data_IF_573054052963
#
_entry.id   IF_573054052963
#
_cell.length_a   1.000
_cell.length_b   1.000
_cell.length_c   1.000
_cell.angle_alpha   90.00
_cell.angle_beta   90.00
_cell.angle_gamma   90.00
#
_symmetry.space_group_name_H-M   'P 1'
#
loop_
_entity.id
_entity.type
_entity.pdbx_description
1 polymer ?
#
# COMPACT_ATOMS: atom_id res chain seq x y z
N UNK A 1 -13.50 -30.27 -6.53
CA UNK A 1 -13.42 -29.50 -5.76
C UNK A 1 -14.11 -29.52 -4.48
N UNK A 2 -15.02 -30.07 -4.23
CA UNK A 2 -15.44 -30.21 -2.94
C UNK A 2 -14.53 -30.95 -1.92
N UNK A 3 -14.04 -32.07 -2.16
CA UNK A 3 -12.99 -32.59 -1.71
C UNK A 3 -11.49 -31.86 -1.00
N UNK A 4 -11.32 -30.87 -2.24
CA UNK A 4 -10.42 -29.75 -1.78
C UNK A 4 -10.79 -28.43 -0.61
N UNK A 5 -11.58 -28.06 -1.06
CA UNK A 5 -11.95 -26.73 -0.99
C UNK A 5 -13.15 -27.06 0.55
N UNK A 6 -13.77 -28.28 0.32
CA UNK A 6 -14.92 -28.40 1.64
C UNK A 6 -16.18 -27.52 1.33
N UNK A 7 -16.63 -27.21 0.41
CA UNK A 7 -17.83 -26.30 -0.07
C UNK A 7 -18.68 -26.78 0.62
N UNK A 8 -19.04 -27.92 0.38
CA UNK A 8 -20.44 -28.36 1.15
C UNK A 8 -20.10 -28.05 3.04
N UNK A 9 -18.54 -28.57 3.81
CA UNK A 9 -18.63 -27.67 5.14
C UNK A 9 -18.29 -26.58 5.60
N UNK A 10 -18.88 -25.66 4.58
CA UNK A 10 -18.76 -24.05 4.36
C UNK A 10 -19.73 -23.78 3.91
N UNK A 11 -20.91 -24.39 3.77
CA UNK A 11 -22.13 -24.21 3.18
C UNK A 11 -22.40 -23.07 1.47
N UNK A 12 -21.43 -23.20 1.02
CA UNK A 12 -21.11 -22.97 -0.36
C UNK A 12 -21.95 -23.84 -1.32
N UNK A 13 -21.68 -23.26 -2.74
CA UNK A 13 -21.48 -23.70 -3.99
C UNK A 13 -20.22 -23.25 -5.05
N UNK A 14 -19.74 -24.21 -6.02
CA UNK A 14 -18.94 -23.95 -6.88
C UNK A 14 -19.49 -22.50 -7.34
N UNK A 15 -20.80 -22.27 -7.76
CA UNK A 15 -21.36 -21.02 -8.23
C UNK A 15 -21.34 -19.83 -7.32
N UNK A 16 -21.54 -20.13 -6.00
CA UNK A 16 -21.24 -18.83 -5.16
C UNK A 16 -19.89 -18.44 -5.18
N UNK A 17 -18.60 -19.09 -5.04
CA UNK A 17 -17.91 -18.66 -4.92
C UNK A 17 -16.53 -18.48 -6.24
N UNK A 18 -17.46 -18.67 -7.25
CA UNK A 18 -17.14 -18.35 -8.47
C UNK A 18 -17.33 -16.41 -8.46
N UNK A 19 -18.58 -16.49 -8.70
CA UNK A 19 -19.24 -15.11 -8.57
C UNK A 19 -18.73 -14.52 -7.70
N UNK A 20 -18.57 -14.68 -6.30
CA UNK A 20 -17.70 -14.10 -5.11
C UNK A 20 -16.11 -13.82 -5.65
N UNK A 21 -15.62 -14.83 -6.33
CA UNK A 21 -14.42 -14.31 -6.11
C UNK A 21 -14.45 -13.29 -7.48
N UNK A 22 -15.12 -13.40 -8.79
CA UNK A 22 -15.53 -12.21 -9.85
C UNK A 22 -15.93 -10.96 -8.91
N UNK A 23 -16.35 -10.81 -7.97
CA UNK A 23 -16.78 -9.67 -7.45
C UNK A 23 -15.63 -9.48 -6.60
N UNK A 24 -14.79 -10.09 -5.69
CA UNK A 24 -13.14 -9.94 -5.41
C UNK A 24 -12.86 -9.22 -6.20
N UNK A 25 -12.25 -9.63 -7.63
CA UNK A 25 -11.37 -9.28 -8.48
C UNK A 25 -12.25 -7.85 -9.14
N UNK A 26 -13.05 -7.88 -9.38
CA UNK A 26 -13.47 -6.15 -10.40
C UNK A 26 -13.46 -5.03 -8.94
N UNK A 27 -13.37 -5.72 -7.36
CA UNK A 27 -13.30 -4.74 -6.41
C UNK A 27 -11.97 -4.05 -6.06
N UNK A 28 -10.87 -4.83 -6.15
CA UNK A 28 -9.55 -5.11 -6.80
C UNK A 28 -8.93 -4.84 -7.63
N UNK A 29 -9.29 -4.90 -8.81
CA UNK A 29 -8.30 -4.85 -10.04
C UNK A 29 -7.43 -3.62 -10.48
N UNK A 30 -8.12 -2.38 -9.76
CA UNK A 30 -7.69 -0.90 -10.33
C UNK A 30 -6.21 -0.95 -9.90
N UNK A 31 -5.70 -2.03 -8.99
CA UNK A 31 -4.50 -1.88 -8.50
C UNK A 31 -3.05 -2.36 -9.83
N UNK A 32 -3.90 -3.18 -10.87
CA UNK A 32 -3.43 -3.27 -12.29
C UNK A 32 -2.75 -2.09 -12.87
N UNK A 33 -3.13 -0.71 -12.81
CA UNK A 33 -2.84 0.29 -13.01
C UNK A 33 -2.42 1.24 -12.33
N UNK A 34 -2.65 1.09 -11.05
CA UNK A 34 -2.48 2.27 -9.94
C UNK A 34 -0.73 1.97 -9.42
N UNK A 35 -0.52 0.63 -9.28
CA UNK A 35 0.70 -0.28 -8.94
C UNK A 35 1.84 0.18 -9.76
N UNK A 36 1.67 -0.04 -11.01
CA UNK A 36 2.77 0.46 -12.14
C UNK A 36 2.76 1.63 -12.46
N UNK A 37 1.55 2.53 -12.38
CA UNK A 37 1.52 4.09 -12.24
C UNK A 37 2.41 4.68 -11.06
N UNK A 38 2.38 4.27 -10.03
CA UNK A 38 3.01 4.81 -8.97
C UNK A 38 4.64 4.33 -8.70
N UNK A 39 5.02 2.34 -9.08
CA UNK A 39 6.26 2.52 -9.37
C UNK A 39 7.47 3.10 -9.75
N UNK A 40 6.30 3.06 -11.31
CA UNK A 40 7.48 3.97 -12.17
C UNK A 40 7.82 5.29 -12.27
N UNK A 41 7.56 5.79 -11.13
CA UNK A 41 7.94 7.28 -11.06
C UNK A 41 9.38 7.24 -10.38
N UNK A 42 9.85 5.94 -9.74
CA UNK A 42 11.18 5.96 -9.37
C UNK A 42 11.82 5.39 -10.23
N UNK A 43 11.71 5.11 -11.45
CA UNK A 43 12.12 4.67 -12.92
C UNK A 43 12.32 3.75 -13.11
N UNK A 44 11.39 2.52 -12.72
CA UNK A 44 10.53 1.47 -12.54
C UNK A 44 10.26 1.22 -14.17
N UNK A 45 9.87 0.22 -15.21
CA UNK A 45 9.51 0.10 -16.37
C UNK A 45 8.32 -0.09 -16.14
N UNK A 46 7.35 0.51 -16.69
CA UNK A 46 5.77 0.29 -16.24
C UNK A 46 5.55 -0.91 -16.04
N UNK A 47 5.62 -1.33 -17.42
CA UNK A 47 5.10 -3.06 -18.09
C UNK A 47 5.81 -3.98 -16.99
N UNK A 48 6.67 -3.88 -16.84
CA UNK A 48 7.39 -4.64 -16.21
C UNK A 48 7.14 -5.11 -14.69
N UNK A 49 6.85 -3.99 -13.89
CA UNK A 49 5.84 -3.41 -12.92
C UNK A 49 4.50 -3.88 -12.33
N UNK A 50 4.29 -3.85 -14.38
CA UNK A 50 2.40 -4.65 -14.26
C UNK A 50 2.62 -6.26 -13.98
N UNK A 51 3.51 -6.41 -14.44
CA UNK A 51 3.81 -8.01 -14.61
C UNK A 51 3.83 -8.39 -13.26
N UNK A 52 5.15 -7.94 -12.74
CA UNK A 52 5.36 -8.19 -11.30
C UNK A 52 4.19 -7.95 -10.17
N UNK A 53 3.18 -7.37 -10.49
CA UNK A 53 2.08 -6.90 -9.88
C UNK A 53 0.98 -8.41 -10.30
N UNK A 54 0.80 -8.87 -11.17
CA UNK A 54 0.68 -9.79 -11.39
C UNK A 54 1.42 -11.05 -11.12
N UNK A 55 2.37 -11.18 -10.93
CA UNK A 55 3.38 -12.43 -10.09
C UNK A 55 2.51 -11.88 -8.62
N UNK A 56 3.03 -11.26 -8.08
CA UNK A 56 2.93 -10.88 -6.38
C UNK A 56 1.50 -11.54 -6.33
N UNK A 57 0.53 -10.69 -6.80
CA UNK A 57 -1.14 -11.27 -6.51
C UNK A 57 -1.17 -12.62 -6.91
N UNK A 58 -0.73 -13.19 -8.04
CA UNK A 58 -1.39 -14.68 -8.60
C UNK A 58 -0.61 -15.79 -7.36
N UNK A 59 0.43 -15.18 -7.14
CA UNK A 59 1.35 -16.03 -5.96
C UNK A 59 0.98 -15.96 -4.88
N UNK A 60 0.42 -14.64 -4.13
CA UNK A 60 -0.31 -14.94 -2.91
C UNK A 60 -1.56 -15.41 -2.81
N UNK A 61 -2.23 -15.04 -4.04
CA UNK A 61 -3.56 -15.81 -3.65
C UNK A 61 -3.82 -17.15 -3.79
N UNK A 62 -2.71 -17.69 -4.70
CA UNK A 62 -2.57 -19.05 -4.70
C UNK A 62 -2.31 -19.53 -3.59
N UNK A 63 -1.59 -19.26 -2.78
CA UNK A 63 -0.84 -19.51 -1.03
C UNK A 63 -2.53 -19.33 -0.15
N UNK A 64 -3.04 -17.96 -0.60
CA UNK A 64 -4.56 -17.78 0.19
C UNK A 64 -5.75 -18.92 -0.20
N UNK A 65 -5.03 -19.67 -1.24
CA UNK A 65 -6.39 -20.80 -2.04
C UNK A 65 -5.94 -22.01 -1.16
N UNK A 66 -4.59 -22.47 -1.50
CA UNK A 66 -4.27 -23.50 -1.67
C UNK A 66 -3.82 -23.85 -0.38
N UNK A 67 -3.16 -23.29 0.46
CA UNK A 67 -2.61 -23.49 1.79
C UNK A 67 -3.33 -22.98 2.96
N UNK A 68 -3.60 -21.37 3.05
CA UNK A 68 -5.08 -21.48 4.03
C UNK A 68 -6.50 -21.99 3.62
N UNK A 69 -7.07 -21.86 2.59
CA UNK A 69 -7.97 -22.60 2.35
C UNK A 69 -9.12 -21.41 2.79
N UNK A 70 -8.62 -19.94 2.37
CA UNK A 70 -9.43 -18.74 2.47
C UNK A 70 -9.66 -17.72 1.26
N UNK A 71 -11.02 -17.35 1.88
CA UNK A 71 -11.40 -16.03 0.25
C UNK A 71 -10.69 -14.86 0.41
N UNK A 72 -9.67 -14.86 0.68
CA UNK A 72 -8.88 -13.44 0.24
C UNK A 72 -8.09 -13.59 -0.73
N UNK A 73 -7.98 -12.17 -1.56
CA UNK A 73 -7.38 -12.09 -2.56
C UNK A 73 -5.90 -11.36 -2.17
N UNK A 74 -5.27 -10.97 -2.26
CA UNK A 74 -3.63 -10.03 -2.36
C UNK A 74 -3.06 -10.00 -3.46
N UNK A 75 -2.37 -8.44 -3.01
CA UNK A 75 -2.27 -8.02 -4.19
C UNK A 75 -1.00 -6.62 -3.56
N UNK A 76 0.32 -5.96 -4.35
CA UNK A 76 0.68 -5.02 -3.92
C UNK A 76 -0.04 -3.81 -2.87
N UNK A 77 0.34 -3.47 -1.53
CA UNK A 77 -0.36 -2.88 -0.92
C UNK A 77 -0.45 -1.15 -0.93
N UNK A 78 -1.55 -0.65 -1.72
CA UNK A 78 -1.42 0.67 -1.41
C UNK A 78 -0.38 1.64 -1.12
N UNK A 79 -0.74 1.80 0.52
CA UNK A 79 0.09 2.60 1.69
C UNK A 79 1.31 2.21 1.48
N UNK A 80 2.08 0.34 1.13
CA UNK A 80 3.16 0.04 0.90
C UNK A 80 4.06 0.83 -0.39
N UNK A 81 2.98 0.78 -1.00
CA UNK A 81 3.34 1.37 -2.63
C UNK A 81 3.61 2.72 -2.53
N UNK A 82 3.04 3.42 -1.54
CA UNK A 82 2.96 4.80 -1.58
C UNK A 82 4.41 4.86 -0.49
N UNK A 83 4.10 4.31 0.57
CA UNK A 83 5.82 4.40 1.48
C UNK A 83 7.45 3.87 0.78
N UNK A 84 6.69 3.33 -0.07
CA UNK A 84 7.99 2.57 -1.34
C UNK A 84 8.68 3.69 -2.09
N UNK A 85 7.55 4.56 -3.00
CA UNK A 85 7.84 5.66 -3.71
C UNK A 85 8.42 6.62 -3.04
N UNK A 86 7.63 7.26 -2.62
CA UNK A 86 7.26 8.36 -1.72
C UNK A 86 8.12 8.87 -0.76
N UNK A 87 8.04 8.16 0.07
CA UNK A 87 9.30 7.76 1.65
C UNK A 87 10.21 7.40 0.77
N UNK A 88 10.55 6.23 0.78
CA UNK A 88 11.59 5.39 0.55
C UNK A 88 12.75 5.93 -0.61
N UNK A 89 11.84 5.66 -1.67
CA UNK A 89 12.79 6.43 -2.88
C UNK A 89 13.02 7.60 -3.02
N UNK A 90 11.87 8.48 -3.03
CA UNK A 90 12.13 10.14 -3.00
C UNK A 90 12.44 10.83 -1.70
N UNK A 91 12.22 10.44 -0.79
CA UNK A 91 12.34 11.23 0.70
C UNK A 91 13.61 10.93 1.27
N UNK A 92 13.64 9.23 1.29
CA UNK A 92 15.24 9.07 2.09
C UNK A 92 16.05 8.72 0.34
N UNK A 93 15.80 9.25 -0.49
CA UNK A 93 16.81 9.00 -1.41
C UNK A 93 17.73 7.78 -1.85
N UNK A 94 16.79 6.56 -1.89
CA UNK A 94 17.30 5.03 -1.93
C UNK A 94 17.17 4.67 -3.51
N UNK A 95 18.06 3.73 -4.28
CA UNK A 95 17.38 3.63 -5.41
C UNK A 95 15.89 2.84 -5.17
N UNK A 96 15.79 2.36 -6.08
CA UNK A 96 14.12 1.42 -5.84
C UNK A 96 15.20 0.34 -5.96
N UNK A 97 16.13 -0.48 -6.43
CA UNK A 97 16.73 -1.76 -6.21
C UNK A 97 16.82 -1.78 -4.77
N UNK A 98 17.11 -1.10 -3.88
CA UNK A 98 17.52 -0.83 -2.55
C UNK A 98 16.37 -1.00 -1.91
N UNK A 99 15.34 -0.17 -1.88
CA UNK A 99 13.76 -0.18 -1.54
C UNK A 99 12.76 -1.58 -2.08
N UNK A 100 13.39 -2.34 -3.69
CA UNK A 100 12.79 -3.78 -3.31
C UNK A 100 13.30 -4.52 -2.44
N UNK A 101 15.21 -4.44 -1.81
CA UNK A 101 15.42 -4.99 -1.10
C UNK A 101 15.55 -5.36 0.31
N UNK A 102 14.72 -3.84 0.90
CA UNK A 102 14.26 -3.81 1.81
C UNK A 102 12.78 -4.32 2.26
N UNK A 103 12.17 -4.47 1.09
CA UNK A 103 10.72 -5.36 0.90
C UNK A 103 10.75 -6.95 1.15
N UNK A 104 12.18 -6.92 0.28
CA UNK A 104 12.26 -8.62 0.51
C UNK A 104 12.77 -9.16 1.77
N UNK A 105 14.01 -8.26 2.83
CA UNK A 105 14.38 -8.44 3.92
C UNK A 105 12.79 -8.24 4.90
N UNK A 106 12.48 -7.42 4.38
CA UNK A 106 10.71 -6.74 5.53
C UNK A 106 10.23 -8.52 5.68
N UNK A 107 10.22 -9.02 4.21
CA UNK A 107 9.34 -10.61 4.17
C UNK A 107 9.74 -11.31 4.35
N UNK A 108 11.25 -11.99 4.55
CA UNK A 108 12.01 -13.17 5.26
C UNK A 108 11.96 -12.43 7.03
N UNK A 109 12.67 -11.10 7.27
CA UNK A 109 12.18 -10.75 8.73
C UNK A 109 10.89 -11.30 9.38
N UNK A 110 9.48 -10.62 8.52
CA UNK A 110 8.17 -11.02 9.19
C UNK A 110 7.95 -12.59 9.43
N UNK A 111 8.71 -13.36 8.38
CA UNK A 111 8.58 -14.78 8.33
C UNK A 111 9.09 -15.50 9.54
N UNK A 112 10.16 -15.08 9.52
CA UNK A 112 11.22 -15.64 10.73
C UNK A 112 10.01 -14.94 11.93
N UNK A 113 9.47 -13.63 12.41
CA UNK A 113 8.97 -13.03 13.29
C UNK A 113 7.38 -13.87 13.31
N UNK A 114 7.09 -14.28 12.15
CA UNK A 114 5.90 -15.78 12.66
C UNK A 114 6.25 -17.07 12.95
N UNK A 115 6.99 -17.49 12.42
CA UNK A 115 7.35 -18.75 13.17
C UNK A 115 7.86 -18.74 14.35
N UNK A 116 7.56 -17.63 15.35
CA UNK A 116 7.95 -17.33 17.06
C UNK A 116 7.03 -16.60 17.08
N UNK A 117 6.54 -16.94 18.44
CA UNK A 117 5.75 -16.06 19.33
C UNK A 117 6.02 -14.32 19.34
N UNK A 118 7.30 -14.00 18.97
CA UNK A 118 7.46 -12.75 18.35
C UNK A 118 6.20 -11.49 18.44
N UNK A 119 5.80 -12.38 17.34
CA UNK A 119 4.73 -11.40 16.29
C UNK A 119 3.76 -11.11 16.79
N UNK A 120 2.61 -12.07 17.91
CA UNK A 120 1.78 -12.41 18.54
C UNK A 120 2.40 -10.96 20.25
N UNK A 121 3.31 -11.24 20.38
CA UNK A 121 4.07 -9.69 21.41
C UNK A 121 3.84 -8.48 21.14
N UNK A 122 4.49 -8.24 19.43
CA UNK A 122 4.25 -7.05 18.79
C UNK A 122 2.86 -6.34 18.45
N UNK A 123 1.86 -7.61 18.09
CA UNK A 123 0.82 -7.23 18.17
C UNK A 123 -0.44 -7.08 19.31
N UNK A 124 0.04 -7.31 20.36
CA UNK A 124 -0.51 -7.41 21.60
C UNK A 124 0.12 -6.27 22.40
N UNK A 125 1.23 -5.39 22.36
CA UNK A 125 1.90 -4.66 23.06
C UNK A 125 1.56 -3.68 22.56
N UNK A 126 1.31 -3.35 21.01
CA UNK A 126 0.44 -1.55 20.19
C UNK A 126 -0.69 -1.52 20.68
N UNK A 127 -1.63 0.17 21.49
CA UNK A 127 -2.44 -0.05 21.59
C UNK A 127 -3.52 0.00 20.54
N UNK A 128 -4.82 -0.55 20.84
CA UNK A 128 -6.02 -0.80 19.47
C UNK A 128 -5.85 0.94 19.03
N UNK A 129 -5.98 2.27 19.36
CA UNK A 129 -6.00 3.32 19.33
C UNK A 129 -5.00 3.91 18.20
N UNK A 130 -3.83 3.18 18.70
CA UNK A 130 -2.63 3.54 17.65
C UNK A 130 -2.34 2.93 16.27
N UNK A 131 -3.12 1.22 16.23
CA UNK A 131 -3.15 0.99 15.17
C UNK A 131 -4.07 1.10 13.95
N UNK A 132 -5.26 1.28 14.86
CA UNK A 132 -5.87 2.14 14.02
C UNK A 132 -5.65 3.49 13.63
N UNK A 133 -5.06 4.76 14.33
CA UNK A 133 -4.23 5.54 13.71
C UNK A 133 -3.33 5.30 12.43
N UNK A 134 -2.81 4.27 12.37
CA UNK A 134 -1.86 3.85 11.21
C UNK A 134 -2.38 4.21 10.42
N UNK A 135 -3.49 2.86 10.55
CA UNK A 135 -3.92 2.40 9.47
C UNK A 135 -4.65 4.16 8.88
N UNK A 136 -5.67 5.18 9.49
CA UNK A 136 -6.00 5.84 8.65
C UNK A 136 -5.02 6.94 8.44
N UNK A 137 -4.04 7.23 9.34
CA UNK A 137 -2.82 7.91 8.58
C UNK A 137 -2.41 7.43 7.00
N UNK A 138 -1.98 6.24 6.81
CA UNK A 138 -1.97 5.16 5.59
C UNK A 138 -2.83 6.35 4.34
N UNK A 139 -4.39 6.50 5.06
CA UNK A 139 -5.39 6.64 4.39
C UNK A 139 -5.39 8.18 3.98
N UNK A 140 -4.85 9.41 4.90
CA UNK A 140 -4.85 10.47 5.09
C UNK A 140 -3.71 10.99 3.96
N UNK A 141 -2.31 10.10 4.17
CA UNK A 141 -1.14 10.14 3.02
C UNK A 141 -1.57 9.73 1.92
N UNK A 142 -2.64 8.71 1.48
CA UNK A 142 -2.97 8.17 0.38
C UNK A 142 -4.27 9.21 -0.75
N UNK A 143 -4.63 9.87 0.28
CA UNK A 143 -5.17 10.70 -0.18
C UNK A 143 -4.81 11.98 -0.83
N UNK A 144 -3.67 12.31 0.14
CA UNK A 144 -2.69 13.65 -0.25
C UNK A 144 -2.03 13.38 -1.36
N UNK A 145 -1.33 12.07 -1.61
CA UNK A 145 -0.53 11.97 -2.78
C UNK A 145 -1.64 11.63 -4.03
N UNK A 146 -2.73 11.38 -3.82
CA UNK A 146 -3.91 11.39 -5.15
C UNK A 146 -4.26 12.69 -5.39
N UNK A 147 -4.66 13.94 -4.25
CA UNK A 147 -4.64 15.22 -4.82
C UNK A 147 -3.20 15.60 -5.40
N UNK A 148 -2.53 15.78 -4.85
CA UNK A 148 -1.29 15.66 -5.38
C UNK A 148 -1.01 15.27 -6.97
N UNK A 149 -1.64 13.84 -7.42
CA UNK A 149 -0.95 13.77 -8.27
C UNK A 149 -2.45 13.38 -9.73
N UNK A 150 -3.61 14.18 -8.98
CA UNK A 150 -4.38 14.67 -9.36
C UNK A 150 -4.20 15.83 -10.21
N UNK A 151 -3.03 16.57 -9.67
CA UNK A 151 -2.78 18.39 -9.98
C UNK A 151 -3.79 19.14 -9.18
N UNK A 152 -4.36 18.62 -8.25
CA UNK A 152 -4.90 19.74 -7.89
C UNK A 152 -4.54 20.74 -6.52
N UNK A 153 -3.48 20.36 -6.61
CA UNK A 153 -2.33 21.54 -5.59
C UNK A 153 -1.38 21.70 -6.75
N UNK A 154 -0.98 23.36 -5.98
CA UNK A 154 0.03 24.11 -6.65
C UNK A 154 0.65 24.54 -5.38
N UNK A 155 1.93 24.74 -5.15
CA UNK A 155 3.15 25.25 -4.04
C UNK A 155 3.42 26.24 -4.58
N UNK A 156 2.74 27.38 -3.65
CA UNK A 156 3.49 28.83 -3.82
C UNK A 156 4.78 29.30 -2.74
N UNK A 157 5.44 29.56 -3.34
CA UNK A 157 6.66 29.88 -2.37
C UNK A 157 7.01 31.36 -2.57
N UNK A 158 7.35 32.41 -1.62
CA UNK A 158 8.11 33.24 -1.04
C UNK A 158 9.25 33.38 -2.06
N UNK A 159 9.24 34.25 -2.61
CA UNK A 159 10.70 35.00 -3.36
C UNK A 159 11.44 35.41 -2.80
N UNK A 160 12.80 34.45 -2.74
CA UNK A 160 14.04 34.30 -2.27
C UNK A 160 14.24 33.72 -0.89
N UNK A 161 13.30 32.22 -0.78
CA UNK A 161 13.04 31.62 0.23
C UNK A 161 13.23 30.47 -0.30
N UNK A 162 14.11 29.97 -1.46
CA UNK A 162 14.09 28.51 -1.98
C UNK A 162 16.06 28.34 -2.45
N UNK A 163 15.63 27.92 -2.47
CA UNK A 163 17.83 27.47 -2.94
C UNK A 163 17.35 26.45 -4.28
N UNK A 164 17.88 26.25 -5.16
CA UNK A 164 17.80 25.26 -6.10
C UNK A 164 19.47 24.80 -5.80
N UNK A 165 19.23 23.46 -5.29
CA UNK A 165 20.12 22.22 -5.36
C UNK A 165 20.77 21.46 -6.47
N UNK A 166 21.64 21.53 -7.06
CA UNK A 166 22.13 21.24 -8.12
C UNK A 166 23.08 22.01 -9.23
N UNK A 167 24.14 21.93 -9.22
CA UNK A 167 25.34 22.22 -10.46
C UNK A 167 25.09 22.50 -11.99
N UNK A 168 25.64 23.08 -12.47
CA UNK A 168 25.57 23.36 -13.53
C UNK A 168 24.70 22.87 -15.09
N UNK A 169 25.34 22.36 -15.80
CA UNK A 169 24.52 22.11 -17.25
C UNK A 169 23.43 21.26 -16.97
N UNK A 170 22.93 20.54 -16.10
CA UNK A 170 22.14 19.66 -15.81
C UNK A 170 20.76 20.45 -14.94
N UNK A 171 20.43 21.56 -15.35
CA UNK A 171 19.17 22.18 -15.08
C UNK A 171 17.78 21.52 -15.06
N UNK A 172 17.62 20.53 -15.98
CA UNK A 172 17.15 19.52 -16.10
C UNK A 172 16.58 18.74 -14.37
N UNK A 173 17.33 18.86 -14.00
CA UNK A 173 17.60 17.90 -12.52
C UNK A 173 17.33 18.50 -11.18
N UNK A 174 17.95 19.42 -11.56
CA UNK A 174 17.65 21.14 -10.37
C UNK A 174 16.19 20.18 -9.00
N UNK A 175 16.90 20.46 -8.13
CA UNK A 175 15.63 20.26 -6.97
C UNK A 175 15.51 21.57 -6.17
N UNK A 176 14.03 22.11 -6.12
CA UNK A 176 14.06 23.43 -5.72
C UNK A 176 13.96 23.41 -4.27
N UNK A 177 14.92 23.30 -3.29
CA UNK A 177 14.53 23.34 -1.83
C UNK A 177 14.51 24.24 -1.45
N UNK A 178 12.81 24.56 -1.03
CA UNK A 178 11.85 25.29 0.01
C UNK A 178 11.94 25.14 1.28
N UNK A 179 11.75 26.75 1.96
CA UNK A 179 11.39 26.10 3.76
C UNK A 179 10.12 26.24 3.98
N UNK A 180 9.92 26.06 5.44
CA UNK A 180 8.39 26.64 5.44
C UNK A 180 7.91 27.00 5.26
N UNK A 181 8.09 28.24 3.99
CA UNK A 181 7.12 29.39 3.25
C UNK A 181 6.56 28.62 2.20
N UNK A 182 6.55 27.57 1.61
CA UNK A 182 6.00 26.73 0.20
C UNK A 182 4.53 26.44 1.03
N UNK A 183 3.81 26.91 1.10
CA UNK A 183 2.21 26.59 1.41
C UNK A 183 1.52 26.12 -0.02
N UNK A 184 0.72 24.90 0.45
CA UNK A 184 -0.07 23.97 -0.61
C UNK A 184 -1.50 25.09 -0.99
N UNK A 185 -1.94 25.39 -1.98
CA UNK A 185 -3.20 26.28 -2.26
C UNK A 185 -3.28 25.72 -3.62
N UNK A 186 -5.15 25.24 -4.04
CA UNK A 186 -5.68 25.17 -5.35
C UNK A 186 -5.23 25.68 -6.38
N UNK A 187 -5.64 24.89 -7.62
CA UNK A 187 -5.14 25.25 -8.35
C UNK A 187 -6.66 26.06 -9.35
N UNK A 188 -5.99 26.89 -10.51
CA UNK A 188 -7.25 27.51 -11.21
C UNK A 188 -7.81 26.55 -12.18
N UNK A 189 -8.03 25.42 -11.81
CA UNK A 189 -9.15 24.48 -12.70
C UNK A 189 -9.39 24.69 -14.41
N UNK A 190 -7.87 25.25 -15.07
CA UNK A 190 -8.09 25.21 -16.19
C UNK A 190 -7.34 24.72 -17.09
N UNK A 191 -6.69 23.55 -16.59
CA UNK A 191 -5.47 22.34 -17.29
C UNK A 191 -6.92 21.29 -17.18
N UNK A 192 -7.07 20.93 -18.83
CA UNK A 192 -7.88 19.93 -19.33
C UNK A 192 -7.55 18.27 -18.55
N UNK A 193 -6.72 18.17 -18.33
CA UNK A 193 -6.20 16.59 -17.35
C UNK A 193 -6.82 17.20 -15.52
N UNK A 194 -6.80 18.42 -15.28
CA UNK A 194 -7.23 18.47 -13.88
C UNK A 194 -8.75 18.59 -13.73
N UNK A 195 -9.13 19.32 -14.62
CA UNK A 195 -10.83 18.58 -15.09
C UNK A 195 -11.23 17.48 -15.39
N UNK A 196 -10.51 16.83 -16.20
CA UNK A 196 -10.91 14.79 -16.51
C UNK A 196 -10.27 14.65 -14.88
N UNK A 197 -9.59 14.70 -14.28
CA UNK A 197 -9.56 13.92 -13.05
C UNK A 197 -10.27 14.50 -12.00
N UNK A 198 -10.88 15.81 -11.92
CA UNK A 198 -12.24 16.31 -11.16
C UNK A 198 -13.35 15.20 -11.32
N UNK A 199 -13.76 15.24 -12.73
CA UNK A 199 -14.88 14.61 -13.56
C UNK A 199 -14.38 13.28 -12.78
N UNK A 200 -13.36 12.11 -13.30
CA UNK A 200 -13.16 11.11 -12.91
C UNK A 200 -13.23 11.20 -11.54
N UNK A 201 -12.69 11.72 -10.19
CA UNK A 201 -13.00 11.55 -9.05
C UNK A 201 -14.44 12.10 -8.87
N UNK A 202 -15.56 12.45 -9.54
CA UNK A 202 -16.96 12.25 -8.89
C UNK A 202 -17.56 11.14 -9.54
N UNK A 203 -17.10 10.66 -10.56
CA UNK A 203 -17.81 9.31 -11.14
C UNK A 203 -17.72 8.05 -10.43
N UNK A 204 -16.05 8.07 -9.53
CA UNK A 204 -15.49 7.30 -8.54
C UNK A 204 -16.37 7.29 -7.70
N UNK A 205 -16.89 8.28 -7.03
CA UNK A 205 -17.31 8.95 -6.06
C UNK A 205 -18.71 7.83 -5.92
N UNK A 206 -19.62 8.28 -7.38
CA UNK A 206 -20.86 7.81 -7.39
C UNK A 206 -20.79 6.69 -7.58
N UNK A 207 -20.02 6.01 -7.90
CA UNK A 207 -20.06 4.41 -8.57
C UNK A 207 -19.86 3.98 -6.76
N UNK A 208 -19.17 4.27 -5.77
CA UNK A 208 -18.33 4.17 -4.92
C UNK A 208 -20.00 4.04 -3.97
N UNK A 209 -20.69 5.06 -3.63
CA UNK A 209 -21.29 5.11 -2.91
C UNK A 209 -22.88 4.84 -3.63
N UNK A 210 -22.98 4.12 -4.36
CA UNK A 210 -23.50 3.69 -4.77
C UNK A 210 -23.72 2.12 -4.86
N UNK A 211 -22.37 1.76 -4.44
CA UNK A 211 -22.21 0.60 -4.04
C UNK A 211 -22.21 -0.25 -5.36
N UNK A 212 -21.54 0.34 -6.51
CA UNK A 212 -21.49 -0.80 -7.52
C UNK A 212 -20.36 -1.74 -7.72
N UNK A 213 -20.10 -3.11 -7.72
CA UNK A 213 -19.24 -3.66 -8.24
C UNK A 213 -17.76 -3.45 -8.78
N UNK A 214 -17.31 -3.66 -8.59
CA UNK A 214 -16.04 -2.91 -9.76
C UNK A 214 -16.43 -1.68 -10.26
N UNK A 215 -17.32 -0.78 -9.20
CA UNK A 215 -17.08 0.93 -9.79
C UNK A 215 -15.82 1.53 -9.38
N UNK A 216 -15.02 0.83 -8.65
CA UNK A 216 -13.33 1.61 -9.00
C UNK A 216 -12.60 1.53 -10.59
N UNK A 217 -12.92 0.25 -11.10
CA UNK A 217 -12.48 -0.45 -12.59
C UNK A 217 -13.32 0.57 -13.40
N UNK A 218 -14.69 0.75 -13.34
CA UNK A 218 -15.44 1.34 -13.97
C UNK A 218 -15.13 2.91 -14.06
N UNK A 219 -14.69 3.37 -13.14
CA UNK A 219 -14.59 4.51 -13.30
C UNK A 219 -13.33 4.92 -14.19
N UNK A 220 -12.02 3.93 -13.73
CA UNK A 220 -11.05 4.30 -14.63
C UNK A 220 -11.49 4.20 -15.75
N UNK A 221 -11.90 3.25 -16.23
CA UNK A 221 -12.70 3.04 -17.86
C UNK A 221 -13.20 4.21 -18.46
N UNK A 222 -14.11 4.59 -17.70
CA UNK A 222 -15.03 5.63 -17.81
C UNK A 222 -14.09 7.09 -18.44
N UNK A 223 -13.34 7.58 -17.02
CA UNK A 223 -12.72 8.41 -17.36
C UNK A 223 -11.74 8.84 -18.21
N UNK A 224 -11.19 7.30 -18.80
CA UNK A 224 -9.94 7.20 -19.70
C UNK A 224 -10.82 7.35 -21.05
N UNK A 225 -11.84 6.75 -21.29
CA UNK A 225 -12.74 7.01 -22.48
C UNK A 225 -12.81 8.55 -22.89
N UNK A 226 -13.34 9.11 -21.71
CA UNK A 226 -13.92 11.11 -21.66
C UNK A 226 -12.37 11.73 -22.03
N UNK A 227 -11.56 10.76 -21.41
CA UNK A 227 -10.02 11.46 -21.48
C UNK A 227 -9.57 11.30 -23.18
N UNK A 228 -10.03 10.58 -23.94
CA UNK A 228 -9.53 10.48 -24.96
C UNK A 228 -10.49 11.17 -25.92
N UNK A 229 -12.21 11.20 -25.56
CA UNK A 229 -12.88 12.07 -26.22
C UNK A 229 -12.51 13.54 -26.38
N UNK A 230 -12.00 14.08 -25.10
CA UNK A 230 -11.71 15.34 -24.97
C UNK A 230 -10.36 15.64 -25.27
N UNK A 231 -9.54 14.98 -25.68
CA UNK A 231 -7.86 14.89 -26.53
C UNK A 231 -6.83 14.87 -25.24
N UNK A 232 -7.24 14.78 -24.39
CA UNK A 232 -6.26 14.31 -22.79
C UNK A 232 -5.33 13.48 -23.22
N UNK A 233 -6.20 12.23 -24.33
CA UNK A 233 -5.29 11.03 -24.16
C UNK A 233 -5.68 11.03 -25.54
N UNK A 234 -3.92 10.97 -26.61
CA UNK A 234 -3.80 11.18 -27.67
C UNK A 234 -3.63 9.81 -27.93
N UNK A 235 -4.07 8.72 -28.39
CA UNK A 235 -4.21 7.46 -28.62
C UNK A 235 -3.13 7.36 -29.93
N UNK A 236 -3.03 8.39 -30.77
CA UNK A 236 -1.77 8.46 -32.00
C UNK A 236 -0.30 8.35 -31.74
N UNK A 237 -0.14 9.10 -30.32
CA UNK A 237 0.86 8.69 -29.86
C UNK A 237 1.26 7.96 -28.83
N UNK A 238 0.45 6.76 -28.66
CA UNK A 238 0.66 5.86 -27.99
C UNK A 238 1.21 4.74 -28.82
N UNK A 239 2.62 4.14 -28.29
CA UNK A 239 3.73 3.47 -29.73
C UNK A 239 2.63 1.86 -28.61
N UNK A 240 2.18 1.57 -29.23
CA UNK A 240 1.39 -0.17 -29.19
C UNK A 240 2.79 -0.99 -29.79
N UNK A 241 3.61 -0.47 -30.55
CA UNK A 241 4.76 -1.66 -30.69
C UNK A 241 5.67 -1.57 -29.81
N UNK A 242 5.76 -0.72 -29.03
CA UNK A 242 6.43 -0.95 -27.50
C UNK A 242 5.82 -1.07 -26.08
N UNK A 243 4.51 -1.39 -26.47
CA UNK A 243 3.75 -1.69 -25.63
C UNK A 243 2.86 -2.76 -25.56
N UNK A 244 3.46 -4.20 -25.87
CA UNK A 244 2.91 -5.54 -25.85
C UNK A 244 3.56 -6.24 -25.20
N UNK A 245 2.74 -7.48 -24.77
CA UNK A 245 2.92 -8.73 -23.52
C UNK A 245 4.75 -8.90 -23.61
N UNK A 246 5.48 -9.44 -25.14
CA UNK A 246 6.52 -9.24 -25.03
C UNK A 246 7.46 -8.04 -24.87
N UNK A 247 7.03 -6.97 -24.79
CA UNK A 247 7.53 -5.98 -24.49
C UNK A 247 7.75 -5.69 -23.02
N UNK A 248 6.98 -6.07 -22.14
CA UNK A 248 6.53 -6.57 -21.18
C UNK A 248 7.57 -7.73 -20.41
N UNK A 249 7.39 -8.24 -20.99
CA UNK A 249 8.34 -9.61 -20.12
C UNK A 249 10.03 -9.10 -20.33
N UNK A 250 10.44 -8.24 -21.41
CA UNK A 250 11.41 -7.81 -21.23
C UNK A 250 11.59 -7.32 -20.39
N UNK A 251 10.53 -5.95 -20.04
CA UNK A 251 10.78 -5.16 -19.16
C UNK A 251 10.50 -5.89 -17.60
N UNK A 252 10.10 -6.54 -17.49
CA UNK A 252 10.11 -7.81 -15.47
C UNK A 252 11.32 -8.38 -15.92
N UNK A 253 12.14 -8.66 -17.31
CA UNK A 253 13.46 -9.69 -16.70
C UNK A 253 14.56 -8.03 -16.31
N UNK A 254 14.35 -7.34 -16.69
CA UNK A 254 15.23 -5.57 -15.79
C UNK A 254 15.26 -5.57 -15.01
N UNK A 255 14.22 -5.95 -14.39
CA UNK A 255 13.53 -5.77 -12.90
C UNK A 255 13.43 -7.20 -11.66
N UNK A 256 13.42 -8.35 -12.24
CA UNK A 256 13.20 -9.40 -12.09
C UNK A 256 14.76 -9.59 -11.10
N UNK A 257 14.86 -10.36 -9.48
CA UNK A 257 15.77 -10.67 -9.06
C UNK A 257 16.53 -9.22 -8.46
N UNK A 258 16.52 -7.94 -8.94
CA UNK A 258 17.44 -6.74 -8.21
C UNK A 258 17.42 -6.82 -7.13
N UNK A 259 16.39 -7.10 -6.53
CA UNK A 259 16.22 -7.07 -5.12
C UNK A 259 17.01 -7.72 -4.34
N UNK A 260 17.92 -9.10 -4.84
CA UNK A 260 18.72 -9.49 -4.50
C UNK A 260 20.19 -9.13 -5.13
N UNK A 261 20.11 -8.63 -6.20
CA UNK A 261 21.37 -8.05 -6.98
C UNK A 261 22.26 -7.24 -6.08
N UNK A 262 23.67 -6.59 -6.82
CA UNK A 262 24.31 -5.81 -6.12
C UNK A 262 24.07 -4.42 -5.47
N UNK A 263 22.54 -4.10 -6.43
CA UNK A 263 22.23 -2.91 -6.30
C UNK A 263 20.89 -2.40 -5.55
N UNK A 264 20.57 -4.04 -4.76
CA UNK A 264 19.50 -3.96 -3.91
C UNK A 264 19.92 -3.96 -2.75
N UNK A 265 20.13 -6.07 -2.38
CA UNK A 265 20.97 -5.99 -0.64
C UNK A 265 22.23 -5.46 -1.05
N UNK A 266 22.93 -5.85 -1.72
CA UNK A 266 24.34 -5.85 -2.27
C UNK A 266 24.76 -4.51 -1.59
N UNK A 267 23.93 -3.43 -1.92
CA UNK A 267 23.99 -2.13 -1.95
C UNK A 267 23.82 -1.94 -0.22
N UNK A 268 22.75 -2.26 0.05
CA UNK A 268 21.93 -2.12 1.61
C UNK A 268 23.12 -2.43 2.07
N UNK A 269 23.89 -3.45 2.22
CA UNK A 269 24.86 -4.30 3.74
C UNK A 269 25.85 -3.63 3.10
N UNK A 270 26.62 -3.10 2.01
CA UNK A 270 27.61 -2.37 1.86
C UNK A 270 27.97 -0.93 2.34
N UNK A 271 26.67 -0.24 2.19
CA UNK A 271 26.30 0.94 2.66
C UNK A 271 26.27 1.10 4.17
N UNK A 272 27.02 1.14 4.94
CA UNK A 272 26.72 0.85 6.81
C UNK A 272 26.69 2.44 7.50
N UNK A 273 27.06 2.74 6.62
CA UNK A 273 27.21 4.63 7.35
C UNK A 273 25.27 5.20 7.31
N UNK A 274 24.19 4.40 6.33
CA UNK A 274 23.16 4.31 6.25
C UNK A 274 22.04 3.05 6.84
N UNK A 275 22.94 2.43 7.68
CA UNK A 275 22.37 1.31 8.40
C UNK A 275 20.85 1.73 9.22
N UNK A 276 21.22 2.44 10.15
CA UNK A 276 20.20 3.04 10.91
C UNK A 276 18.60 3.40 10.36
N UNK A 277 19.13 4.19 9.25
CA UNK A 277 17.75 4.60 7.99
C UNK A 277 16.86 3.70 7.66
N UNK A 278 17.78 2.84 6.87
CA UNK A 278 18.05 1.25 6.70
C UNK A 278 16.60 0.25 7.18
N UNK A 279 17.59 0.33 8.66
CA UNK A 279 16.50 -0.59 9.39
C UNK A 279 15.08 -0.34 10.02
N UNK A 280 15.17 1.73 10.08
CA UNK A 280 14.26 2.11 10.51
C UNK A 280 12.76 1.83 8.56
N UNK A 281 13.36 1.72 7.76
CA UNK A 281 12.57 1.84 6.33
C UNK A 281 12.00 0.21 6.54
N UNK A 282 12.53 -0.46 6.89
CA UNK A 282 12.55 -2.36 7.17
C UNK A 282 11.13 -2.77 8.09
N UNK A 283 11.72 -1.70 9.35
CA UNK A 283 10.86 -1.63 10.63
C UNK A 283 9.47 -1.06 9.89
N UNK A 284 9.48 0.04 9.13
CA UNK A 284 8.11 0.78 8.75
C UNK A 284 6.90 -0.13 7.93
N UNK A 285 8.07 -0.46 6.57
CA UNK A 285 7.49 -2.01 6.26
C UNK A 285 6.83 -2.72 6.50
N UNK A 286 7.86 -3.60 7.44
CA UNK A 286 7.17 -4.73 8.39
C UNK A 286 5.44 -4.33 9.60
N UNK A 287 5.51 -3.25 9.92
CA UNK A 287 4.67 -3.04 11.02
C UNK A 287 3.18 -2.02 9.92
N UNK A 288 3.48 -1.46 8.54
CA UNK A 288 2.84 -1.48 8.01
C UNK A 288 2.31 -2.60 7.57
N UNK A 289 2.58 -3.28 7.13
CA UNK A 289 2.34 -4.87 6.25
C UNK A 289 1.64 -5.73 7.75
N UNK A 290 1.76 -5.73 8.87
CA UNK A 290 1.47 -6.53 9.72
C UNK A 290 -0.10 -5.78 9.79
N UNK A 291 -0.10 -4.89 10.20
CA UNK A 291 -1.33 -3.80 10.37
C UNK A 291 -2.45 -3.86 9.28
N UNK A 292 -1.94 -3.62 8.46
CA UNK A 292 -2.82 -3.98 6.99
C UNK A 292 -3.71 -5.45 6.90
N UNK A 293 -2.31 -6.39 7.06
CA UNK A 293 -3.17 -7.84 6.73
C UNK A 293 -3.80 -8.16 7.71
N UNK A 294 -3.25 -7.68 8.78
CA UNK A 294 -4.19 -8.29 10.38
C UNK A 294 -5.44 -7.49 10.63
N UNK A 295 -5.44 -6.08 10.11
CA UNK A 295 -6.61 -5.46 10.08
C UNK A 295 -7.84 -5.98 9.53
N UNK A 296 -7.16 -6.43 8.12
CA UNK A 296 -8.00 -7.09 7.02
C UNK A 296 -8.95 -8.45 7.50
N UNK A 297 -7.64 -9.24 8.33
CA UNK A 297 -7.84 -10.74 8.42
C UNK A 297 -9.20 -10.56 9.58
N UNK A 298 -8.77 -9.31 10.63
CA UNK A 298 -9.56 -9.68 11.70
C UNK A 298 -10.97 -8.90 11.27
N UNK A 299 -11.29 -7.81 10.60
CA UNK A 299 -12.62 -6.55 10.37
C UNK A 299 -13.40 -7.28 9.41
N UNK A 300 -12.57 -8.79 8.54
CA UNK A 300 -14.02 -9.23 7.64
C UNK A 300 -13.81 -10.79 8.16
N UNK A 301 -13.00 -11.31 8.84
CA UNK A 301 -13.14 -12.52 9.00
C UNK A 301 -13.62 -13.51 10.09
N UNK A 302 -14.53 -12.71 10.65
CA UNK A 302 -15.68 -13.63 11.62
C UNK A 302 -16.80 -14.41 10.42
N UNK A 303 -16.81 -13.81 9.91
CA UNK A 303 -17.88 -14.29 8.56
C UNK A 303 -17.13 -15.67 7.89
N UNK A 304 -15.67 -16.23 7.97
CA UNK A 304 -15.03 -16.89 7.41
C UNK A 304 -14.34 -18.17 8.40
N UNK A 305 -14.84 -17.67 9.27
CA UNK A 305 -14.53 -18.09 11.24
C UNK A 305 -13.02 -18.31 10.91
N UNK A 306 -12.47 -16.89 10.86
CA UNK A 306 -10.90 -16.42 11.47
C UNK A 306 -10.75 -15.89 12.75
N UNK A 307 -12.04 -15.42 13.22
CA UNK A 307 -12.46 -14.58 14.41
C UNK A 307 -13.10 -15.90 14.85
N UNK A 308 -13.19 -15.95 16.34
CA UNK A 308 -14.46 -16.64 17.11
C UNK A 308 -15.25 -15.13 17.37
N UNK A 309 -16.22 -16.10 17.25
CA UNK A 309 -17.43 -15.02 17.49
C UNK A 309 -17.83 -14.69 19.24
N UNK A 310 -17.31 -15.29 20.20
CA UNK A 310 -17.41 -14.89 21.63
C UNK A 310 -15.97 -14.35 22.24
N UNK A 311 -15.51 -13.92 21.42
CA UNK A 311 -14.40 -12.93 22.24
C UNK A 311 -13.52 -13.61 22.28
N UNK A 312 -13.29 -14.81 22.97
CA UNK A 312 -11.59 -15.75 23.08
C UNK A 312 -10.94 -15.45 21.89
N UNK A 313 -9.44 -14.59 22.00
CA UNK A 313 -8.01 -14.33 21.46
C UNK A 313 -7.67 -15.71 20.78
N UNK A 314 -8.49 -16.89 20.58
CA UNK A 314 -8.17 -17.96 19.55
C UNK A 314 -7.20 -17.31 18.15
N UNK A 315 -6.25 -17.30 18.37
CA UNK A 315 -5.49 -17.27 17.16
C UNK A 315 -5.84 -18.46 16.38
N UNK A 316 -6.72 -18.64 15.48
CA UNK A 316 -7.19 -19.43 14.48
C UNK A 316 -6.22 -19.99 14.15
N UNK A 317 -5.56 -21.16 13.53
CA UNK A 317 -4.65 -21.93 12.55
C UNK A 317 -4.69 -21.51 11.33
N UNK A 318 -6.15 -21.11 10.95
CA UNK A 318 -6.75 -20.30 9.70
C UNK A 318 -5.39 -19.10 9.88
N UNK A 319 -5.57 -18.25 10.68
CA UNK A 319 -5.08 -16.93 10.61
C UNK A 319 -3.42 -16.78 10.18
N UNK A 320 -2.93 -18.28 11.36
CA UNK A 320 -1.64 -17.61 11.11
C UNK A 320 -1.18 -18.88 9.24
N UNK A 321 -1.92 -19.38 9.01
CA UNK A 321 -1.78 -19.54 7.54
C UNK A 321 -2.04 -18.36 6.50
N UNK A 322 -3.06 -17.63 6.67
CA UNK A 322 -3.03 -16.57 5.82
C UNK A 322 -1.64 -15.27 6.23
N UNK A 323 -1.47 -15.10 7.49
CA UNK A 323 -0.16 -14.57 7.30
C UNK A 323 1.25 -15.11 6.82
N UNK A 324 1.09 -16.39 6.74
CA UNK A 324 2.34 -16.68 5.89
C UNK A 324 1.95 -16.67 4.70
N UNK A 325 0.93 -16.78 3.87
CA UNK A 325 0.73 -16.87 2.57
C UNK A 325 1.28 -14.90 1.97
N UNK A 326 0.63 -14.56 3.38
CA UNK A 326 0.91 -12.41 2.76
C UNK A 326 2.55 -12.27 2.79
N UNK A 327 2.97 -13.07 3.90
CA UNK A 327 4.76 -13.24 4.01
C UNK A 327 5.57 -13.58 2.45
N UNK A 328 5.35 -14.92 2.42
CA UNK A 328 5.51 -15.42 1.04
C UNK A 328 5.46 -14.25 -0.27
N UNK A 329 4.51 -14.05 -0.54
CA UNK A 329 3.94 -13.59 -1.73
C UNK A 329 4.62 -11.92 -1.41
N UNK A 330 4.99 -11.62 -0.26
CA UNK A 330 5.59 -10.14 0.29
C UNK A 330 7.13 -10.41 -0.46
N UNK A 331 7.92 -11.38 -0.20
CA UNK A 331 8.90 -12.06 -0.36
C UNK A 331 9.08 -12.39 -2.03
N UNK A 332 8.54 -13.14 -2.70
CA UNK A 332 8.07 -13.37 -3.92
C UNK A 332 7.75 -12.05 -4.83
N UNK A 333 6.64 -11.04 -4.47
CA UNK A 333 6.84 -9.99 -4.49
C UNK A 333 7.97 -8.91 -5.16
N UNK A 334 8.97 -8.29 -3.91
CA UNK A 334 10.43 -8.05 -3.54
C UNK A 334 11.06 -9.02 -5.17
N UNK A 335 11.27 -9.94 -5.37
CA UNK A 335 12.00 -10.78 -6.14
C UNK A 335 11.29 -10.04 -8.11
N UNK A 336 9.95 -10.29 -7.63
CA UNK A 336 9.35 -10.01 -9.42
C UNK A 336 9.66 -8.90 -9.83
N UNK A 337 9.73 -7.64 -8.25
CA UNK A 337 9.79 -6.42 -8.65
C UNK A 337 8.99 -5.48 -8.29
N UNK A 338 7.91 -5.68 -7.07
CA UNK A 338 6.43 -4.97 -6.85
C UNK A 338 7.27 -4.74 -5.30
N UNK A 339 6.43 -3.88 -5.06
CA UNK A 339 6.44 -3.65 -3.59
C UNK A 339 5.24 -4.93 -2.47
N UNK A 340 5.59 -4.77 -1.12
CA UNK A 340 4.70 -5.88 -0.27
C UNK A 340 3.68 -5.84 -0.95
N UNK A 341 3.01 -7.54 -1.05
CA UNK A 341 1.91 -7.87 -1.13
C UNK A 341 0.86 -8.19 -0.03
N UNK A 342 0.17 -7.41 0.04
CA UNK A 342 -0.71 -7.44 1.35
C UNK A 342 -2.17 -8.34 1.40
N UNK A 343 -3.19 -8.53 2.01
CA UNK A 343 -3.89 -9.41 2.16
C UNK A 343 -5.30 -7.76 1.77
N UNK A 344 -6.05 -7.88 0.88
CA UNK A 344 -6.53 -6.89 0.53
C UNK A 344 -8.33 -6.83 1.05
N UNK A 345 -8.74 -5.61 1.53
CA UNK A 345 -10.10 -5.04 2.30
C UNK A 345 -11.34 -5.82 1.63
N UNK A 346 -11.02 -5.35 0.05
CA UNK A 346 -11.98 -5.33 -0.92
C UNK A 346 -11.93 -7.33 -1.26
N UNK A 347 -11.46 -8.29 -0.43
CA UNK A 347 -11.83 -9.39 -0.46
C UNK A 347 -13.07 -9.69 0.13
N UNK A 348 -13.86 -8.81 1.22
CA UNK A 348 -14.59 -8.06 1.91
C UNK A 348 -16.32 -8.38 1.20
N UNK A 349 -15.80 -7.79 -0.09
CA UNK A 349 -16.98 -7.72 -1.02
C UNK A 349 -17.14 -8.95 -1.16
N UNK A 350 -16.36 -9.98 -1.77
CA UNK A 350 -16.76 -11.23 -2.30
C UNK A 350 -17.08 -12.18 -1.00
N UNK A 351 -16.63 -12.19 0.03
CA UNK A 351 -17.45 -12.74 1.37
C UNK A 351 -18.57 -12.17 1.68
N UNK A 352 -18.77 -11.19 1.32
CA UNK A 352 -20.38 -10.61 1.50
C UNK A 352 -21.39 -11.13 0.29
N UNK A 353 -20.39 -11.29 -0.94
CA UNK A 353 -21.40 -12.60 -1.38
C UNK A 353 -21.59 -13.78 -1.75
N UNK A 354 -21.04 -14.15 -0.71
CA UNK A 354 -21.31 -15.93 -0.48
C UNK A 354 -19.69 -16.53 -0.14
N UNK A 355 -18.70 -15.80 -0.85
CA UNK A 355 -17.10 -16.75 -0.73
C UNK A 355 -16.81 -16.94 0.46
N UNK A 356 -16.44 -18.10 0.57
CA UNK A 356 -16.18 -18.88 2.05
C UNK A 356 -15.07 -19.89 2.22
N UNK A 357 -14.74 -20.17 0.74
CA UNK A 357 -13.31 -21.07 0.57
C UNK A 357 -12.13 -20.24 -0.65
N UNK A 358 -11.03 -20.89 -0.48
CA UNK A 358 -10.29 -20.82 -1.16
C UNK A 358 -10.38 -21.27 -2.62
N UNK A 359 -11.74 -21.53 -3.15
CA UNK A 359 -11.85 -21.50 -3.95
C UNK A 359 -12.15 -20.00 -4.94
N UNK A 360 -13.10 -19.42 -4.24
CA UNK A 360 -13.11 -17.61 -3.93
C UNK A 360 -11.65 -16.96 -4.69
N UNK A 361 -10.28 -17.29 -4.12
CA UNK A 361 -9.53 -16.49 -3.89
C UNK A 361 -8.07 -17.88 -5.65
N UNK A 362 -8.89 -18.88 -5.74
CA UNK A 362 -8.62 -19.52 -6.71
C UNK A 362 -8.75 -18.33 -8.27
N UNK A 363 -10.24 -18.12 -8.25
CA UNK A 363 -10.84 -17.72 -9.54
C UNK A 363 -10.37 -15.74 -8.89
N UNK A 364 -9.75 -15.29 -8.09
CA UNK A 364 -9.07 -13.99 -8.25
C UNK A 364 -7.77 -14.27 -9.05
N UNK A 365 -7.26 -15.35 -8.48
CA UNK A 365 -5.68 -15.63 -8.90
C UNK A 365 -5.57 -15.64 -10.58
N UNK A 366 -6.82 -16.88 -11.00
CA UNK A 366 -6.98 -16.89 -12.43
C UNK A 366 -7.40 -15.54 -13.15
N UNK A 367 -8.25 -14.85 -12.50
CA UNK A 367 -8.34 -13.43 -13.33
C UNK A 367 -7.06 -12.56 -13.56
N UNK A 368 -6.54 -12.50 -12.37
CA UNK A 368 -4.96 -11.78 -12.23
C UNK A 368 -4.18 -12.25 -13.44
N UNK A 369 -3.94 -13.86 -13.75
CA UNK A 369 -3.39 -14.34 -14.47
C UNK A 369 -3.74 -14.07 -16.31
N UNK A 370 -5.02 -13.80 -16.14
CA UNK A 370 -5.99 -13.46 -17.71
C UNK A 370 -5.10 -11.99 -17.96
N UNK A 371 -5.40 -11.10 -16.36
CA UNK A 371 -5.12 -9.56 -16.74
C UNK A 371 -3.72 -9.43 -17.56
N UNK A 372 -2.84 -10.27 -18.04
CA UNK A 372 -1.76 -10.73 -18.11
C UNK A 372 -1.51 -9.81 -19.74
N UNK A 373 -2.58 -10.58 -20.43
CA UNK A 373 -3.14 -9.77 -21.61
C UNK A 373 -3.28 -8.65 -22.37
N UNK A 374 -3.68 -8.11 -21.05
CA UNK A 374 -4.35 -6.52 -21.34
C UNK A 374 -3.10 -5.74 -20.45
N UNK A 375 -1.53 -5.97 -21.03
CA UNK A 375 -0.57 -4.94 -20.50
C UNK A 375 -0.73 -3.24 -21.49
N UNK A 376 -1.04 -4.12 -22.85
CA UNK A 376 -1.19 -2.97 -23.73
C UNK A 376 -2.24 -1.29 -23.45
N UNK A 377 -3.04 -2.05 -22.49
CA UNK A 377 -4.22 -1.08 -21.76
C UNK A 377 -3.09 -0.39 -20.73
N UNK A 378 -2.31 -0.69 -20.35
CA UNK A 378 -1.15 0.31 -19.61
C UNK A 378 -0.98 1.46 -20.08
N UNK A 379 -0.54 1.95 -21.47
CA UNK A 379 -0.16 2.86 -21.70
C UNK A 379 -1.68 4.20 -21.89
N UNK A 380 -2.48 3.43 -22.27
CA UNK A 380 -3.88 4.54 -22.53
C UNK A 380 -4.44 4.80 -21.52
N UNK A 381 -4.40 4.57 -19.86
CA UNK A 381 -5.13 4.94 -18.62
C UNK A 381 -4.24 5.85 -18.55
N UNK A 382 -4.75 7.17 -18.43
CA UNK A 382 -4.11 8.65 -18.09
C UNK A 382 -4.01 8.55 -16.47
N UNK A 383 -2.98 9.32 -15.89
CA UNK A 383 -3.02 9.58 -14.51
C UNK A 383 -4.26 10.47 -13.70
N UNK A 384 -4.97 11.19 -15.06
CA UNK A 384 -5.89 11.77 -14.51
C UNK A 384 -7.32 10.69 -13.88
N UNK A 385 -6.93 9.38 -14.70
CA UNK A 385 -8.31 8.43 -14.05
C UNK A 385 -7.65 7.66 -13.16
N UNK A 386 -6.37 7.93 -12.39
CA UNK A 386 -5.98 7.01 -11.64
C UNK A 386 -5.87 7.37 -10.18
N UNK A 387 -5.55 8.70 -10.09
CA UNK A 387 -5.26 9.36 -9.10
C UNK A 387 -6.23 9.94 -8.31
N UNK A 388 -7.58 10.04 -9.03
CA UNK A 388 -9.35 9.98 -8.07
C UNK A 388 -9.02 8.64 -7.00
N UNK A 389 -8.81 7.74 -7.47
CA UNK A 389 -8.85 6.30 -6.85
C UNK A 389 -8.04 6.61 -5.74
N UNK A 390 -6.73 6.82 -5.45
CA UNK A 390 -6.00 6.99 -4.28
C UNK A 390 -6.73 7.79 -3.10
N UNK A 391 -7.65 8.69 -3.94
CA UNK A 391 -8.46 9.90 -2.88
C UNK A 391 -9.83 8.69 -2.30
N UNK A 392 -10.20 8.26 -3.28
CA UNK A 392 -11.08 7.68 -2.65
C UNK A 392 -11.09 5.96 -1.49
N UNK A 393 -9.48 5.65 -1.47
CA UNK A 393 -8.76 4.42 -0.99
C UNK A 393 -8.59 5.15 -0.32
N UNK A 394 -8.21 6.37 0.11
CA UNK A 394 -7.54 6.87 1.54
C UNK A 394 -8.89 7.35 2.50
N UNK A 395 -9.92 8.09 1.86
CA UNK A 395 -11.37 7.76 2.47
C UNK A 395 -11.92 6.42 3.31
N UNK A 396 -11.87 5.67 2.38
CA UNK A 396 -11.97 4.30 2.68
C UNK A 396 -11.55 4.05 3.70
N UNK A 397 -10.21 4.29 3.73
CA UNK A 397 -9.12 3.58 5.29
C UNK A 397 -9.34 4.99 6.36
N UNK A 398 -9.79 5.78 6.38
CA UNK A 398 -10.16 6.62 7.80
C UNK A 398 -11.61 5.84 8.24
N UNK A 399 -11.88 4.69 8.28
CA UNK A 399 -13.03 4.12 9.12
C UNK A 399 -12.35 3.51 10.06
N UNK A 400 -11.37 4.07 10.16
CA UNK A 400 -10.40 3.46 11.97
C UNK A 400 -10.35 4.35 12.27
N UNK A 401 -10.56 5.67 12.12
CA UNK A 401 -10.60 7.06 13.18
C UNK A 401 -11.79 6.59 14.18
N UNK A 402 -12.65 6.21 13.90
CA UNK A 402 -14.29 5.79 15.10
C UNK A 402 -13.44 5.36 15.91
N UNK A 403 -12.06 4.56 16.11
CA UNK A 403 -12.05 3.24 16.81
C UNK A 403 -11.18 4.25 18.02
N UNK A 404 -11.12 5.62 17.86
CA UNK A 404 -9.89 6.46 18.83
C UNK A 404 -10.88 7.35 19.50
N UNK A 405 -10.90 7.46 20.91
CA UNK A 405 -11.75 7.69 21.98
C UNK A 405 -10.75 9.39 21.77
N UNK A 406 -11.38 10.54 20.85
CA UNK A 406 -10.74 11.92 20.66
C UNK A 406 -10.91 12.60 21.87
N UNK A 407 -11.66 12.58 22.81
CA UNK A 407 -12.14 12.96 23.78
C UNK A 407 -10.78 12.86 25.07
N UNK A 408 -10.27 11.83 24.34
CA UNK A 408 -9.01 11.36 25.53
C UNK A 408 -7.80 11.76 25.31
N UNK A 409 -6.73 12.55 25.60
CA UNK A 409 -6.33 13.20 25.17
C UNK A 409 -4.92 12.16 25.69
N UNK A 410 -4.70 11.52 25.99
CA UNK A 410 -3.67 10.30 26.21
C UNK A 410 -3.98 9.30 24.93
N UNK A 411 -5.29 9.41 24.52
CA UNK A 411 -5.29 8.50 23.03
C UNK A 411 -4.84 9.54 22.00
N UNK A 412 -5.87 11.00 22.10
CA UNK A 412 -5.90 11.73 20.97
C UNK A 412 -4.74 12.32 20.28
N UNK A 413 -3.47 12.90 21.30
CA UNK A 413 -2.34 13.18 21.06
C UNK A 413 -1.62 12.29 20.13
N UNK A 414 -1.28 10.83 20.60
CA UNK A 414 -0.23 9.77 20.10
C UNK A 414 -1.21 9.19 18.87
N UNK A 415 -2.09 9.29 18.23
CA UNK A 415 -3.46 9.26 17.06
C UNK A 415 -3.59 10.37 16.31
N UNK A 416 -3.43 11.38 16.95
CA UNK A 416 -3.17 12.82 15.98
C UNK A 416 -1.36 12.50 14.94
N UNK A 417 -0.71 12.56 16.26
CA UNK A 417 0.94 12.49 15.52
C UNK A 417 0.92 11.34 14.28
N UNK A 418 0.32 10.10 14.99
CA UNK A 418 0.35 8.92 14.15
C UNK A 418 -0.37 9.28 12.49
N UNK A 419 -1.55 9.65 12.92
CA UNK A 419 -2.61 9.79 11.83
C UNK A 419 -2.30 10.79 10.92
N UNK A 420 -2.30 11.91 11.10
CA UNK A 420 -2.66 13.20 10.95
C UNK A 420 -1.11 13.43 10.09
N UNK A 421 0.07 13.61 11.08
CA UNK A 421 1.36 14.23 11.00
C UNK A 421 1.95 13.16 9.51
N UNK A 422 1.31 11.98 9.65
CA UNK A 422 1.76 11.09 8.21
C UNK A 422 1.60 11.85 6.69
N UNK A 423 0.28 12.36 6.86
CA UNK A 423 -0.08 13.28 5.88
C UNK A 423 0.60 14.80 5.52
N UNK A 424 0.92 15.51 6.62
CA UNK A 424 1.62 16.70 6.83
C UNK A 424 3.14 16.42 6.50
N UNK A 425 3.93 15.27 6.87
CA UNK A 425 5.04 14.95 6.97
C UNK A 425 5.83 14.54 5.56
N UNK A 426 4.38 14.29 4.89
CA UNK A 426 4.63 13.28 3.54
C UNK A 426 5.40 11.93 3.72
N UNK A 427 5.52 10.96 4.96
CA UNK A 427 5.99 10.35 5.56
C UNK A 427 5.04 9.18 6.51
N UNK A 428 5.12 8.32 5.97
CA UNK A 428 4.43 7.06 7.06
C UNK A 428 5.39 7.03 7.91
N UNK A 429 6.40 6.82 7.97
CA UNK A 429 7.65 6.52 8.87
C UNK A 429 7.65 7.59 10.09
N UNK A 430 7.71 8.94 9.38
CA UNK A 430 7.49 10.26 10.45
C UNK A 430 6.38 9.92 11.09
N UNK A 431 5.10 9.78 10.56
CA UNK A 431 3.67 9.40 11.43
C UNK A 431 4.45 8.33 12.18
N UNK A 432 4.53 7.14 12.00
CA UNK A 432 4.40 6.37 12.76
C UNK A 432 5.69 6.64 14.40
N UNK A 433 6.95 6.66 13.85
CA UNK A 433 7.48 7.28 14.62
C UNK A 433 6.88 8.15 16.04
N UNK A 434 6.34 9.33 15.25
CA UNK A 434 5.99 10.43 15.93
C UNK A 434 4.99 9.88 17.38
N UNK A 435 3.98 8.79 16.57
CA UNK A 435 2.98 8.71 17.38
C UNK A 435 3.18 7.52 18.35
N UNK A 436 4.13 6.78 18.64
CA UNK A 436 5.24 5.78 19.09
C UNK A 436 5.54 6.69 19.98
N UNK A 437 6.52 7.26 20.05
CA UNK A 437 7.66 8.31 20.84
C UNK A 437 6.21 9.32 21.72
N UNK A 438 4.96 9.98 21.14
CA UNK A 438 4.04 10.53 21.80
C UNK A 438 3.79 9.47 22.70
N UNK A 439 2.91 8.81 22.52
CA UNK A 439 2.72 7.62 23.29
C UNK A 439 2.99 7.08 24.65
N UNK A 440 4.42 6.96 24.37
CA UNK A 440 5.08 6.33 25.94
C UNK A 440 5.28 8.24 26.22
N UNK A 441 5.77 9.50 25.67
CA UNK A 441 5.51 10.67 26.36
C UNK A 441 4.36 10.39 26.93
N UNK A 442 2.78 10.50 26.46
CA UNK A 442 1.73 10.47 27.35
C UNK A 442 1.86 9.78 28.40
N UNK A 443 1.97 8.28 28.30
CA UNK A 443 2.26 7.73 29.75
C UNK A 443 3.22 7.70 30.77
N UNK A 444 4.16 8.32 30.26
CA UNK A 444 4.95 8.97 31.46
C UNK A 444 4.73 10.03 32.44
N UNK A 445 4.11 11.03 31.59
CA UNK A 445 3.51 12.15 32.16
C UNK A 445 2.39 11.87 33.20
N UNK A 446 1.68 10.87 32.50
CA UNK A 446 0.42 10.48 33.32
C UNK A 446 0.89 9.23 34.91
N UNK A 447 2.21 9.37 34.88
CA UNK A 447 2.86 8.23 35.37
C UNK A 447 2.66 6.78 35.66
N UNK A 448 1.73 6.65 33.99
CA UNK A 448 1.43 5.37 33.89
C UNK A 448 2.60 4.34 32.92
N UNK A 449 3.98 4.81 33.31
CA UNK A 449 5.42 4.60 32.17
C UNK A 449 5.64 2.81 32.61
N UNK A 450 4.92 2.46 33.38
CA UNK A 450 4.97 0.96 33.82
C UNK A 450 3.98 -0.08 32.67
N UNK A 451 3.14 0.84 32.35
CA UNK A 451 2.16 -0.05 31.39
C UNK A 451 2.46 -0.17 30.00
N UNK A 452 3.50 0.76 29.97
CA UNK A 452 4.26 0.71 28.18
C UNK A 452 5.15 -0.68 28.44
N UNK A 453 5.00 -1.34 27.30
CA UNK A 453 5.23 -2.60 26.79
C UNK A 453 6.81 -2.28 26.55
N UNK A 454 7.61 -3.17 26.84
CA UNK A 454 9.27 -3.30 26.56
C UNK A 454 9.74 -3.43 25.06
N UNK A 455 8.70 -3.70 24.56
CA UNK A 455 8.92 -3.64 22.67
C UNK A 455 8.50 -2.48 22.39
N UNK A 456 7.70 -1.35 23.24
CA UNK A 456 7.68 -0.11 22.78
C UNK A 456 8.90 0.83 23.39
N UNK A 457 9.16 0.98 24.29
CA UNK A 457 10.43 1.32 24.37
C UNK A 457 11.67 1.47 23.42
N UNK A 458 11.84 0.07 23.29
CA UNK A 458 12.19 -0.62 22.21
C UNK A 458 12.57 0.39 20.85
N UNK A 459 11.38 0.29 20.51
CA UNK A 459 10.97 1.03 19.27
C UNK A 459 10.88 2.37 18.98
N UNK A 460 10.77 3.18 20.23
CA UNK A 460 11.04 4.14 20.65
C UNK A 460 12.19 4.45 20.78
N UNK A 461 13.22 3.90 20.79
CA UNK A 461 14.75 4.15 21.38
C UNK A 461 15.58 3.89 19.61
N UNK A 462 14.98 3.19 19.02
CA UNK A 462 15.37 3.20 17.75
C UNK A 462 14.82 4.21 17.02
N UNK A 463 13.66 4.67 17.05
CA UNK A 463 13.02 6.14 16.23
C UNK A 463 13.78 7.69 16.78
N UNK A 464 14.39 7.27 18.18
CA UNK A 464 15.07 8.66 18.23
C UNK A 464 16.31 8.74 17.83
N UNK A 465 16.84 7.84 17.80
CA UNK A 465 18.01 7.31 17.00
C UNK A 465 18.34 7.95 16.26
N UNK A 466 17.20 7.13 15.09
CA UNK A 466 17.13 7.72 13.51
C UNK A 466 17.00 9.13 13.11
N UNK A 467 16.43 10.18 14.40
CA UNK A 467 15.85 11.50 14.48
C UNK A 467 17.18 11.95 14.47
N UNK A 468 18.20 11.51 15.56
CA UNK A 468 19.32 11.79 15.95
C UNK A 468 20.48 11.80 14.81
N UNK A 469 20.50 10.68 14.53
CA UNK A 469 21.20 10.22 12.83
C UNK A 469 20.65 11.60 11.77
N UNK A 470 19.45 11.80 11.64
CA UNK A 470 19.35 12.44 10.62
C UNK A 470 19.47 13.87 10.92
N UNK A 471 19.71 14.43 12.21
CA UNK A 471 19.95 15.95 13.00
C UNK A 471 21.62 16.03 12.40
N UNK A 472 22.48 14.85 12.47
CA UNK A 472 23.65 14.97 12.65
C UNK A 472 24.42 14.89 11.10
N UNK A 473 23.53 14.62 10.32
CA UNK A 473 23.75 14.55 8.59
C UNK A 473 22.95 15.76 8.37
#
# INVERSE_FOLDING_TARGET
>A
MDKFFKLSEHGTTVRTEVLAGLTTFFAMSYILFVNPQMLSQTGMPAQGVFLATIIGSVVGTLMMAFYANLPYAQAPGMGLNAFFTFTVVFGMGYSWQEALGMVFICGVISLIITLTNVRKMIIESIPTALRSAISAGIGIFLAYVGIKNAGFLKFTIDPHTYTVVGEGADKANATISANASAVPGLVNFNNPAVLLALVGLAITIFFVVKGIKGGIILSILATTVLGILIHVVDITKIDFASNHLGAAFNDLGTIFGQALGSKGLGSLISNTSRLPETLMAILAFSLTDIFDTIGTLIGTGEKVGIVATNGENHQSAKLDKALYSDLVATSVGAIAGTSNVTTYVESAAGIGAGGRTGLTALVVAICFAISSLFSPLLAIVPTAATAPILIVVGIMMLSGLKNIHWEDMSEAVPAFFTSIFMGFSYSITQGIAAGFITYSLVKVVKGEAKEVHSMIWILDVLFILNYVSMALN
#
